data_IF_576159249953
#
_entry.id   IF_576159249953
#
_cell.length_a   1.000
_cell.length_b   1.000
_cell.length_c   1.000
_cell.angle_alpha   90.00
_cell.angle_beta   90.00
_cell.angle_gamma   90.00
#
_symmetry.space_group_name_H-M   'P 1'
#
loop_
_entity.id
_entity.type
_entity.pdbx_description
1 polymer ?
#
# COMPACT_ATOMS: atom_id res chain seq x y z
N UNK A 1 20.02 -4.75 4.72
CA UNK A 1 18.57 -5.46 4.29
C UNK A 1 18.93 -6.95 4.24
N UNK A 2 18.24 -7.82 5.05
CA UNK A 2 18.26 -8.92 4.30
C UNK A 2 17.71 -9.48 2.82
N UNK A 3 18.63 -9.72 2.13
CA UNK A 3 18.45 -10.07 0.61
C UNK A 3 17.77 -10.91 0.09
N UNK A 4 17.16 -11.73 1.51
CA UNK A 4 16.76 -13.08 1.39
C UNK A 4 14.78 -12.86 1.41
N UNK A 5 14.91 -11.79 2.10
CA UNK A 5 13.37 -11.50 2.57
C UNK A 5 12.84 -10.52 1.93
N UNK A 6 11.33 -10.20 1.61
CA UNK A 6 10.63 -9.44 1.05
C UNK A 6 10.27 -8.29 2.08
N UNK A 7 10.53 -7.08 1.71
CA UNK A 7 10.14 -5.62 2.66
C UNK A 7 8.74 -5.55 2.09
N UNK A 8 8.05 -5.59 3.21
CA UNK A 8 6.14 -5.33 3.13
C UNK A 8 5.90 -3.69 3.59
N UNK A 9 6.69 -3.24 4.43
CA UNK A 9 6.94 -1.80 4.44
C UNK A 9 6.13 -0.93 3.44
N UNK A 10 5.00 -0.31 3.50
CA UNK A 10 4.29 0.75 2.41
C UNK A 10 4.99 2.44 2.59
N UNK A 11 6.02 2.51 3.78
CA UNK A 11 6.75 3.74 4.16
C UNK A 11 7.92 3.63 3.22
N UNK A 12 8.26 2.60 2.69
CA UNK A 12 9.46 2.27 1.74
C UNK A 12 9.22 2.62 -0.09
N UNK A 13 8.35 2.59 0.26
CA UNK A 13 7.08 3.72 -1.71
C UNK A 13 7.52 4.70 -1.52
N UNK A 14 8.04 5.30 -3.05
CA UNK A 14 7.39 7.11 -3.02
C UNK A 14 5.93 7.51 -2.31
N UNK A 15 6.20 8.62 -1.80
CA UNK A 15 4.85 9.30 -1.23
C UNK A 15 3.87 9.13 -2.22
N UNK A 16 3.98 9.00 -3.29
CA UNK A 16 2.57 9.09 -4.02
C UNK A 16 2.19 7.38 -4.40
N UNK A 17 2.99 6.73 -4.38
CA UNK A 17 2.58 5.60 -4.63
C UNK A 17 2.04 4.90 -2.87
N UNK A 18 2.26 4.95 -2.04
CA UNK A 18 2.08 4.90 -0.86
C UNK A 18 0.89 5.17 -0.43
N UNK A 19 0.51 6.44 -0.73
CA UNK A 19 -0.74 7.13 -0.86
C UNK A 19 -2.03 6.53 -1.86
N UNK A 20 -1.26 6.00 -3.09
CA UNK A 20 -2.56 5.31 -4.06
C UNK A 20 -2.60 4.05 -3.26
N UNK A 21 -1.56 3.09 -2.95
CA UNK A 21 -1.44 1.74 -1.86
C UNK A 21 -2.73 1.53 -0.81
N UNK A 22 -2.35 2.62 -0.14
CA UNK A 22 -3.31 3.02 1.19
C UNK A 22 -4.79 2.88 0.30
N UNK A 23 -5.09 3.84 -0.22
CA UNK A 23 -6.86 4.28 -0.62
C UNK A 23 -6.96 2.61 -1.43
N UNK A 24 -5.67 2.24 -2.62
CA UNK A 24 -6.10 0.79 -2.94
C UNK A 24 -6.98 -0.42 -2.09
N UNK A 25 -6.20 -0.54 -1.20
CA UNK A 25 -6.48 -1.56 0.28
C UNK A 25 -7.19 -1.19 0.87
N UNK A 26 -8.00 -0.18 0.98
CA UNK A 26 -9.14 0.50 1.66
C UNK A 26 -10.64 0.28 0.18
N UNK A 27 -10.36 0.56 -0.74
CA UNK A 27 -11.39 0.79 -1.45
C UNK A 27 -11.41 -1.20 -2.00
N UNK A 28 -10.34 -1.98 -2.10
CA UNK A 28 -10.87 -3.51 -2.27
C UNK A 28 -11.26 -3.87 -0.74
N UNK A 29 -11.26 -3.50 0.52
CA UNK A 29 -11.68 -3.39 1.25
C UNK A 29 -13.29 -3.47 1.26
N UNK A 30 -13.28 -1.99 1.01
CA UNK A 30 -15.03 -2.21 0.96
C UNK A 30 -15.40 -2.73 0.16
N UNK A 31 -15.22 -3.37 -1.43
CA UNK A 31 -15.73 -4.19 -1.71
C UNK A 31 -15.28 -5.93 -1.45
N UNK A 32 -14.88 -6.41 -0.11
CA UNK A 32 -15.27 -7.15 0.30
C UNK A 32 -13.26 -8.02 0.02
N UNK A 33 -12.59 -7.94 -0.94
CA UNK A 33 -11.71 -8.66 -1.18
C UNK A 33 -10.25 -7.82 -0.08
N UNK A 34 -10.08 -9.54 0.82
CA UNK A 34 -9.22 -8.76 1.62
C UNK A 34 -7.76 -9.32 0.87
N UNK A 35 -6.90 -8.62 1.59
CA UNK A 35 -5.16 -8.28 0.83
C UNK A 35 -4.53 -8.03 1.56
N UNK A 36 -3.11 -9.07 1.61
CA UNK A 36 -2.29 -8.78 2.15
C UNK A 36 -1.12 -8.20 0.99
N UNK A 37 -0.17 -7.13 1.39
CA UNK A 37 0.92 -6.92 0.86
C UNK A 37 2.14 -7.74 0.84
N UNK A 38 3.00 -8.42 -0.31
CA UNK A 38 3.85 -9.41 0.13
C UNK A 38 4.83 -8.84 -0.04
N UNK A 39 5.22 -7.87 -1.23
CA UNK A 39 6.57 -6.82 -1.47
C UNK A 39 6.30 -5.64 -1.80
N UNK A 40 7.10 -4.47 -1.15
CA UNK A 40 6.84 -3.37 -1.61
C UNK A 40 8.36 -2.92 -2.30
N UNK A 41 9.24 -2.44 -1.93
CA UNK A 41 10.55 -1.76 -2.21
C UNK A 41 11.26 -3.15 -1.67
N UNK A 42 12.22 -3.34 -3.90
CA UNK A 42 13.10 -4.29 -3.60
C UNK A 42 14.35 -3.94 -3.81
N UNK A 43 15.20 -4.12 -2.98
CA UNK A 43 16.67 -3.16 -3.31
C UNK A 43 17.01 -4.37 -4.79
N UNK A 44 18.45 -3.41 -5.35
CA UNK A 44 18.64 -4.14 -6.36
C UNK A 44 19.62 -5.66 -6.23
N UNK A 45 20.18 -5.47 -5.56
CA UNK A 45 21.39 -6.88 -4.97
C UNK A 45 19.75 -7.80 -4.57
N UNK A 46 18.72 -7.72 -4.39
CA UNK A 46 17.50 -8.87 -3.94
C UNK A 46 17.11 -8.78 -5.31
N UNK A 47 16.59 -8.20 -5.88
CA UNK A 47 16.44 -7.91 -7.62
C UNK A 47 17.21 -9.28 -8.38
N UNK A 48 18.58 -8.78 -8.23
CA UNK A 48 19.71 -9.61 -9.22
C UNK A 48 19.52 -11.33 -8.33
N UNK A 49 19.04 -11.54 -6.78
CA UNK A 49 19.67 -12.33 -6.14
C UNK A 49 18.61 -13.17 -6.80
N UNK A 50 16.80 -12.80 -7.13
CA UNK A 50 15.97 -13.34 -7.66
C UNK A 50 16.41 -13.91 -8.96
N UNK A 51 16.48 -12.66 -9.67
CA UNK A 51 17.34 -13.31 -11.40
C UNK A 51 17.79 -14.26 -11.42
N UNK A 52 18.61 -14.69 -10.32
CA UNK A 52 19.46 -15.79 -10.58
C UNK A 52 19.10 -17.01 -10.27
N UNK A 53 18.13 -16.94 -9.40
CA UNK A 53 16.99 -18.40 -9.50
C UNK A 53 16.39 -18.62 -10.33
N UNK A 54 16.60 -20.64 -10.50
CA UNK A 54 16.44 -21.17 -11.80
C UNK A 54 16.97 -20.88 -13.26
N UNK A 55 18.65 -19.73 -12.95
CA UNK A 55 19.81 -19.55 -13.95
C UNK A 55 21.47 -20.57 -13.40
N UNK A 56 21.18 -19.16 -12.65
CA UNK A 56 23.30 -19.98 -11.67
C UNK A 56 22.52 -20.56 -10.61
N UNK A 57 21.73 -20.06 -10.04
CA UNK A 57 21.36 -20.96 -8.67
C UNK A 57 19.93 -21.85 -8.97
N UNK A 58 19.62 -22.27 -8.02
CA UNK A 58 18.96 -23.45 -8.24
C UNK A 58 17.63 -22.89 -8.10
N UNK A 59 16.40 -23.70 -8.50
CA UNK A 59 15.05 -23.04 -8.11
C UNK A 59 14.48 -22.90 -9.62
N UNK A 60 13.11 -22.29 -9.34
CA UNK A 60 12.05 -21.79 -10.74
C UNK A 60 12.59 -20.72 -10.69
N UNK A 61 12.14 -20.01 -11.73
CA UNK A 61 12.31 -18.82 -12.22
C UNK A 61 11.54 -17.81 -11.47
N UNK A 62 12.10 -16.98 -10.76
CA UNK A 62 10.94 -16.04 -10.22
C UNK A 62 10.81 -15.11 -10.56
N UNK A 63 11.21 -14.58 -11.73
CA UNK A 63 11.63 -13.01 -12.42
C UNK A 63 11.73 -13.17 -13.74
N UNK A 64 11.67 -12.40 -14.47
CA UNK A 64 12.52 -11.76 -15.95
C UNK A 64 12.92 -11.03 -16.36
N UNK A 65 13.33 -10.26 -15.57
CA UNK A 65 14.07 -9.00 -15.32
C UNK A 65 14.86 -8.71 -14.46
N UNK A 66 15.98 -8.21 -14.49
CA UNK A 66 16.79 -7.06 -13.88
C UNK A 66 16.29 -5.64 -13.32
N UNK A 67 15.61 -4.91 -13.91
CA UNK A 67 14.60 -3.89 -13.80
C UNK A 67 13.37 -3.97 -13.43
N UNK A 68 13.20 -3.89 -12.16
CA UNK A 68 11.66 -3.75 -11.78
C UNK A 68 11.38 -2.27 -11.01
N UNK A 69 10.13 -2.19 -11.29
CA UNK A 69 9.56 -0.90 -10.67
C UNK A 69 9.51 -1.03 -8.90
N UNK A 70 9.73 -2.40 -8.41
CA UNK A 70 10.13 -2.39 -6.89
C UNK A 70 11.50 -1.56 -6.49
N UNK A 71 12.41 -1.79 -7.33
CA UNK A 71 13.96 -1.05 -6.87
C UNK A 71 14.00 0.51 -7.34
N UNK A 72 12.77 0.93 -7.78
CA UNK A 72 12.53 2.24 -8.36
C UNK A 72 11.21 2.96 -6.82
N UNK A 73 11.14 1.86 -5.76
CA UNK A 73 9.33 2.35 -4.77
C UNK A 73 8.74 2.48 -5.72
N UNK A 74 8.26 1.89 -7.06
CA UNK A 74 7.06 2.58 -7.72
C UNK A 74 6.11 1.07 -7.83
N UNK A 75 6.26 -0.12 -7.14
CA UNK A 75 5.34 -1.08 -7.70
C UNK A 75 5.57 -1.96 -5.79
N UNK A 76 4.07 -2.38 -5.91
CA UNK A 76 3.89 -3.43 -5.16
C UNK A 76 3.42 -4.78 -5.41
N UNK A 77 3.39 -5.78 -4.21
CA UNK A 77 2.79 -6.95 -4.85
C UNK A 77 1.60 -7.24 -3.87
N UNK A 78 0.37 -7.80 -3.82
CA UNK A 78 -0.28 -8.55 -3.20
C UNK A 78 -0.64 -9.69 -3.32
N UNK A 79 -1.40 -10.11 -2.08
CA UNK A 79 -1.75 -11.68 -2.24
C UNK A 79 -3.58 -11.77 -1.51
N UNK A 80 -4.20 -12.89 -1.67
CA UNK A 80 -5.61 -13.21 -0.97
C UNK A 80 -5.19 -13.24 0.52
N UNK A 81 -5.50 -12.90 1.82
CA UNK A 81 -5.43 -12.80 3.19
C UNK A 81 -6.38 -13.89 3.45
N UNK A 82 -5.96 -14.86 3.00
CA UNK A 82 -6.74 -16.39 3.38
C UNK A 82 -5.66 -17.49 3.00
N UNK A 83 -5.57 -18.28 4.19
CA UNK A 83 -4.16 -19.02 4.45
C UNK A 83 -4.37 -20.50 3.50
N UNK A 84 -3.33 -20.74 2.62
CA UNK A 84 -3.41 -21.47 1.63
C UNK A 84 -3.67 -21.82 0.41
N UNK A 85 -4.51 -20.29 0.49
CA UNK A 85 -5.27 -19.68 -0.89
C UNK A 85 -4.14 -18.55 -1.43
N UNK A 86 -3.39 -18.19 -1.03
CA UNK A 86 -2.80 -16.54 -1.26
C UNK A 86 -2.87 -16.40 -2.30
N UNK A 87 -2.83 -17.33 -3.63
CA UNK A 87 -2.05 -16.87 -4.78
C UNK A 87 -3.86 -17.45 -5.35
N UNK A 88 -4.66 -18.66 -5.05
CA UNK A 88 -5.83 -18.94 -5.75
C UNK A 88 -6.68 -17.67 -6.25
N UNK A 89 -6.90 -18.16 -7.79
CA UNK A 89 -7.86 -16.89 -8.24
C UNK A 89 -8.91 -17.48 -8.72
N UNK A 90 -9.71 -18.80 -8.49
CA UNK A 90 -10.34 -19.36 -8.77
C UNK A 90 -12.08 -18.65 -8.84
N UNK A 91 -11.63 -17.41 -7.96
CA UNK A 91 -12.94 -16.39 -7.78
C UNK A 91 -12.58 -15.35 -8.45
N UNK A 92 -11.95 -15.12 -9.29
CA UNK A 92 -11.64 -14.06 -10.75
C UNK A 92 -11.19 -12.72 -9.06
N UNK A 93 -10.54 -12.90 -7.62
CA UNK A 93 -9.67 -12.59 -6.89
C UNK A 93 -8.97 -11.16 -7.71
N UNK A 94 -7.67 -11.66 -8.36
CA UNK A 94 -6.74 -10.85 -8.36
C UNK A 94 -7.26 -10.16 -10.24
N UNK A 95 -8.18 -10.43 -10.40
CA UNK A 95 -8.59 -9.99 -11.81
C UNK A 95 -9.32 -8.27 -11.19
N UNK A 96 -10.06 -8.73 -9.95
CA UNK A 96 -11.49 -7.65 -9.08
C UNK A 96 -10.05 -6.75 -8.49
N UNK A 97 -9.05 -7.21 -8.23
CA UNK A 97 -7.83 -6.22 -7.88
C UNK A 97 -7.47 -5.70 -8.75
N UNK A 98 -6.91 -6.47 -10.16
CA UNK A 98 -6.07 -5.35 -11.10
C UNK A 98 -7.29 -4.55 -11.63
N UNK A 99 -8.83 -4.57 -11.67
CA UNK A 99 -9.83 -3.26 -12.15
C UNK A 99 -9.77 -2.59 -11.84
N UNK A 100 -9.58 -2.53 -10.15
CA UNK A 100 -9.76 -1.42 -8.93
C UNK A 100 -8.22 -0.70 -9.06
N UNK A 101 -6.96 -1.63 -9.35
CA UNK A 101 -5.58 -0.63 -9.27
C UNK A 101 -5.49 -0.25 -10.63
N UNK A 102 -6.46 -0.53 -11.78
CA UNK A 102 -5.84 0.44 -12.96
C UNK A 102 -7.40 1.76 -13.06
N UNK A 103 -8.17 1.44 -12.43
CA UNK A 103 -9.45 2.37 -12.32
C UNK A 103 -8.53 3.23 -11.86
N UNK A 104 -7.86 2.97 -10.67
CA UNK A 104 -7.28 4.18 -9.95
C UNK A 104 -5.53 4.98 -10.75
N UNK A 105 -5.66 4.44 -11.69
CA UNK A 105 -4.20 4.93 -12.63
C UNK A 105 -3.00 3.77 -12.14
N UNK A 106 -3.25 3.26 -11.76
CA UNK A 106 -1.86 1.82 -11.66
C UNK A 106 -1.73 0.64 -13.12
N UNK A 107 -0.88 0.63 -13.11
CA UNK A 107 -0.97 -1.00 -13.73
C UNK A 107 -0.61 -1.73 -13.47
N UNK A 108 -1.21 -2.69 -13.79
CA UNK A 108 -1.34 -4.35 -13.26
C UNK A 108 -1.01 -5.07 -13.77
N UNK A 109 -0.38 -6.08 -13.57
CA UNK A 109 0.68 -7.34 -14.48
C UNK A 109 -0.34 -8.38 -14.51
N UNK A 110 -1.65 -8.40 -14.03
CA UNK A 110 -2.49 -8.93 -14.54
C UNK A 110 -2.77 -9.18 -15.92
N UNK A 111 -2.46 -7.86 -16.97
CA UNK A 111 -3.10 -7.80 -17.81
C UNK A 111 -1.50 -7.80 -18.44
N UNK A 112 -0.55 -8.17 -18.29
CA UNK A 112 0.81 -8.25 -19.32
C UNK A 112 0.24 -9.85 -20.21
N UNK A 113 1.19 -9.65 -21.23
CA UNK A 113 1.19 -10.76 -22.15
C UNK A 113 1.67 -12.38 -20.72
N UNK A 114 2.63 -12.00 -20.47
CA UNK A 114 3.11 -12.61 -19.20
C UNK A 114 2.75 -12.15 -18.30
N UNK A 115 1.38 -12.90 -17.67
CA UNK A 115 0.60 -12.58 -16.37
C UNK A 115 1.48 -12.25 -15.04
N UNK A 116 1.73 -11.19 -14.78
CA UNK A 116 1.68 -11.34 -13.12
C UNK A 116 0.75 -10.94 -12.07
N UNK A 117 0.16 -11.43 -11.75
CA UNK A 117 -1.22 -11.09 -11.04
C UNK A 117 -1.14 -10.60 -9.82
N UNK A 118 -0.25 -10.57 -9.35
CA UNK A 118 0.02 -9.86 -7.62
C UNK A 118 0.95 -8.55 -7.99
N UNK A 119 1.07 -8.30 -9.31
CA UNK A 119 1.94 -7.19 -9.11
C UNK A 119 0.99 -5.79 -9.73
N UNK A 120 0.95 -4.70 -9.07
CA UNK A 120 0.68 -3.71 -9.13
C UNK A 120 1.97 -2.66 -9.34
N UNK A 121 1.87 -1.50 -10.23
CA UNK A 121 3.09 -0.14 -10.19
C UNK A 121 2.23 0.57 -10.67
N UNK A 122 2.77 1.76 -10.62
CA UNK A 122 2.42 3.48 -11.06
C UNK A 122 3.91 3.83 -11.95
N UNK A 123 3.71 3.36 -12.64
CA UNK A 123 4.71 4.21 -14.21
C UNK A 123 4.96 5.43 -14.21
N UNK A 124 6.35 5.68 -14.39
CA UNK A 124 6.64 7.13 -14.64
C UNK A 124 5.49 8.35 -15.65
N UNK A 125 5.51 9.53 -14.89
CA UNK A 125 5.02 10.38 -15.44
C UNK A 125 3.11 10.05 -15.75
N UNK A 126 2.59 8.98 -14.62
CA UNK A 126 1.28 8.39 -14.45
C UNK A 126 0.96 8.88 -12.97
N UNK A 127 -0.26 9.70 -13.04
CA UNK A 127 -0.89 9.81 -11.30
C UNK A 127 -1.91 9.27 -11.18
N UNK A 128 -2.49 8.64 -9.40
CA UNK A 128 -3.30 8.36 -8.78
C UNK A 128 -4.68 9.57 -9.04
N UNK A 129 -5.22 8.32 -9.47
CA UNK A 129 -6.64 9.11 -9.42
C UNK A 129 -7.36 8.50 -8.65
N UNK A 130 -8.13 9.39 -7.97
CA UNK A 130 -8.95 9.42 -6.89
C UNK A 130 -10.59 8.72 -7.41
N UNK A 131 -10.99 7.75 -6.91
CA UNK A 131 -12.43 7.28 -7.39
C UNK A 131 -13.53 8.09 -6.36
N UNK A 132 -14.34 8.53 -6.86
CA UNK A 132 -15.51 9.36 -6.20
C UNK A 132 -15.75 8.71 -5.11
N UNK A 133 -15.45 7.48 -4.76
CA UNK A 133 -15.63 6.69 -3.13
C UNK A 133 -14.23 6.95 -1.77
N UNK A 134 -13.35 7.45 -2.72
CA UNK A 134 -11.58 7.94 -2.41
C UNK A 134 -11.76 9.43 -1.38
N UNK A 135 -12.56 10.16 -1.79
CA UNK A 135 -13.05 11.32 -1.40
C UNK A 135 -13.19 11.30 0.12
N UNK A 136 -13.86 10.13 0.26
CA UNK A 136 -14.47 10.21 2.14
C UNK A 136 -13.19 9.85 2.97
N UNK A 137 -11.77 9.59 2.37
CA UNK A 137 -10.96 9.16 2.89
C UNK A 137 -9.67 10.41 2.43
N UNK A 138 -10.45 11.30 2.26
CA UNK A 138 -9.33 12.96 1.88
C UNK A 138 -9.13 13.18 3.45
N UNK A 139 -7.79 13.80 3.57
CA UNK A 139 -7.75 14.40 4.71
C UNK A 139 -8.66 16.01 4.45
N UNK A 140 -9.43 16.41 5.56
CA UNK A 140 -9.60 17.45 5.67
C UNK A 140 -8.80 18.19 6.54
N UNK A 141 -8.80 19.76 6.84
CA UNK A 141 -8.31 20.49 7.78
C UNK A 141 -9.53 21.03 8.78
N UNK A 142 -9.45 20.93 9.98
CA UNK A 142 -10.61 21.35 10.89
C UNK A 142 -10.03 21.42 12.03
N UNK A 143 -10.95 22.56 12.35
CA UNK A 143 -10.88 23.59 13.71
C UNK A 143 -11.11 22.65 14.50
N UNK A 144 -10.45 22.35 15.72
CA UNK A 144 -10.53 21.65 16.98
C UNK A 144 -9.96 22.14 17.94
N UNK A 145 -11.09 22.14 19.00
CA UNK A 145 -10.64 22.80 20.18
C UNK A 145 -10.60 21.93 21.02
N UNK A 146 -9.80 21.73 21.79
CA UNK A 146 -8.77 20.87 23.49
C UNK A 146 -8.69 22.00 24.31
N UNK A 147 -9.23 21.72 25.44
CA UNK A 147 -9.00 22.34 26.57
C UNK A 147 -8.93 24.06 26.41
N UNK A 148 -9.66 24.71 25.78
CA UNK A 148 -10.15 26.06 25.30
C UNK A 148 -9.05 26.74 23.81
N UNK A 149 -7.81 25.67 23.57
CA UNK A 149 -6.93 25.90 22.66
C UNK A 149 -7.70 25.47 21.40
N UNK A 150 -7.62 26.34 20.41
CA UNK A 150 -8.56 25.96 19.41
C UNK A 150 -6.87 25.69 17.92
N UNK A 151 -7.13 24.99 17.53
CA UNK A 151 -5.75 24.83 15.97
C UNK A 151 -6.85 23.78 14.86
N UNK A 152 -5.92 24.18 14.01
CA UNK A 152 -6.40 23.60 12.89
C UNK A 152 -5.69 22.48 12.61
N UNK A 153 -5.97 20.94 12.66
CA UNK A 153 -5.33 19.76 11.81
C UNK A 153 -6.22 19.19 10.88
N UNK A 154 -5.46 18.49 10.41
CA UNK A 154 -5.93 17.48 9.18
C UNK A 154 -5.92 15.76 9.84
N UNK A 155 -7.83 16.14 9.64
CA UNK A 155 -8.58 15.04 9.86
C UNK A 155 -8.62 13.72 8.81
N UNK A 156 -8.60 12.47 8.34
CA UNK A 156 -9.26 11.73 7.99
C UNK A 156 -10.84 11.83 8.08
N UNK A 157 -12.09 12.12 7.36
CA UNK A 157 -12.99 11.73 7.21
C UNK A 157 -13.51 10.31 6.34
N UNK A 158 -13.70 9.42 7.57
CA UNK A 158 -14.60 8.13 7.49
C UNK A 158 -16.16 8.01 7.96
N UNK A 159 -16.47 7.96 6.67
CA UNK A 159 -17.97 7.53 6.73
C UNK A 159 -19.10 8.42 8.27
N UNK A 160 -18.54 9.61 7.81
CA UNK A 160 -18.77 11.02 8.76
C UNK A 160 -18.26 10.94 10.16
N UNK A 161 -16.92 10.00 10.54
CA UNK A 161 -16.31 10.49 11.33
C UNK A 161 -15.18 10.80 11.27
N UNK A 162 -14.32 11.90 12.39
CA UNK A 162 -13.17 12.58 11.96
C UNK A 162 -12.18 12.03 13.10
N UNK A 163 -10.95 11.23 12.27
CA UNK A 163 -9.74 10.88 12.87
C UNK A 163 -8.60 11.77 12.56
N UNK A 164 -8.57 12.18 13.96
CA UNK A 164 -7.03 12.76 13.52
C UNK A 164 -5.80 12.16 14.22
N UNK A 165 -4.55 12.43 13.59
CA UNK A 165 -3.24 11.69 13.59
C UNK A 165 -3.00 12.16 15.15
N UNK A 166 -2.70 10.77 16.36
CA UNK A 166 -2.27 11.01 17.71
C UNK A 166 -0.85 11.87 17.80
N UNK A 167 -0.28 12.16 16.50
CA UNK A 167 1.22 13.35 16.77
C UNK A 167 0.33 14.73 16.51
N UNK A 168 -0.76 14.88 16.05
CA UNK A 168 -1.08 16.13 16.01
C UNK A 168 -1.77 16.93 17.41
N UNK A 169 -1.17 16.13 18.39
CA UNK A 169 -2.15 16.78 19.95
C UNK A 169 -1.01 17.28 20.44
N UNK A 170 0.29 17.31 19.61
CA UNK A 170 1.44 18.33 20.04
C UNK A 170 0.89 19.75 19.88
N UNK A 171 0.23 19.89 19.01
CA UNK A 171 -0.37 21.56 18.53
C UNK A 171 -0.78 21.96 19.82
N UNK A 172 -2.05 20.90 20.57
CA UNK A 172 -1.75 21.37 22.09
C UNK A 172 -1.14 21.57 23.40
N UNK A 173 0.60 21.20 22.67
CA UNK A 173 1.00 21.21 24.01
C UNK A 173 0.95 20.13 24.98
N UNK A 174 -0.13 18.91 24.21
CA UNK A 174 0.38 17.21 24.95
C UNK A 174 1.30 16.44 24.33
N UNK A 175 1.32 15.86 24.92
CA UNK A 175 2.21 14.59 25.04
C UNK A 175 1.49 13.53 24.79
N UNK A 176 1.95 12.78 23.58
CA UNK A 176 0.90 11.23 23.43
C UNK A 176 1.77 10.18 23.54
N UNK A 177 1.43 9.24 24.51
CA UNK A 177 2.27 7.78 24.86
C UNK A 177 1.24 6.95 24.89
N UNK A 178 2.11 5.70 25.20
CA UNK A 178 1.12 4.32 24.93
C UNK A 178 1.23 3.21 24.03
N UNK A 179 0.34 1.96 24.26
CA UNK A 179 0.27 1.08 23.04
C UNK A 179 -0.34 1.25 22.40
N UNK A 180 -0.94 0.22 21.08
CA UNK A 180 -2.07 -0.13 20.63
C UNK A 180 -3.27 0.04 21.21
N UNK A 181 -3.12 -0.92 22.73
CA UNK A 181 -4.59 -0.79 23.62
C UNK A 181 -4.39 0.09 24.65
N UNK A 182 -3.81 0.93 24.84
CA UNK A 182 -3.99 2.17 26.08
C UNK A 182 -3.14 3.29 25.61
N UNK A 183 -3.82 4.32 25.22
CA UNK A 183 -3.48 5.87 24.97
C UNK A 183 -3.54 6.44 25.88
N UNK A 184 -2.35 7.21 26.39
CA UNK A 184 -2.21 8.14 27.26
C UNK A 184 -1.70 9.65 27.02
N UNK A 185 -3.08 10.56 26.99
CA UNK A 185 -2.62 11.94 26.56
C UNK A 185 -2.52 12.90 28.04
N UNK A 186 -0.87 13.47 27.68
CA UNK A 186 -0.45 14.63 28.97
C UNK A 186 -0.74 15.58 28.75
#
# INVERSE_FOLDING_TARGET
MDITKPCRDLNELLPEVKKGAILFLEECKRQGLNILITETYRPQARQDWLYEQGRTRAGRKVTWTKKSKHTSRRAFDICKSVRGKEYDNSDGFFKRCADIAVSMGFTAGYYWDKQDMPHIQLDEGKHIKMSKGSEKYMKEKVKVTFEGKTVEVECINDGGHRYMQLQDFWKFGKKVSGTDKKIVIE
#
